data_IF_842478457671
#
_entry.id   IF_842478457671
#
_cell.length_a   1.000
_cell.length_b   1.000
_cell.length_c   1.000
_cell.angle_alpha   90.00
_cell.angle_beta   90.00
_cell.angle_gamma   90.00
#
_symmetry.space_group_name_H-M   'P 1'
#
loop_
_entity.id
_entity.type
_entity.pdbx_description
1 polymer ?
#
# COMPACT_ATOMS: atom_id res chain seq x y z
N UNK A 1 -30.29 -11.23 45.63
CA UNK A 1 -31.01 -12.47 44.71
C UNK A 1 -31.44 -12.72 43.98
N UNK A 2 -32.56 -11.91 43.51
CA UNK A 2 -33.03 -11.62 41.96
C UNK A 2 -32.06 -11.66 41.07
N UNK A 3 -30.65 -10.64 41.31
CA UNK A 3 -30.35 -10.46 40.37
C UNK A 3 -29.25 -11.64 40.23
N UNK A 4 -28.76 -12.94 40.98
CA UNK A 4 -28.17 -13.73 40.47
C UNK A 4 -28.49 -14.74 39.89
N UNK A 5 -29.92 -14.77 40.03
CA UNK A 5 -31.07 -15.45 39.18
C UNK A 5 -31.13 -15.14 38.06
N UNK A 6 -31.42 -13.79 37.36
CA UNK A 6 -31.38 -13.39 36.17
C UNK A 6 -29.95 -13.20 35.32
N UNK A 7 -29.05 -13.20 36.07
CA UNK A 7 -27.30 -13.28 35.63
C UNK A 7 -27.30 -14.77 34.87
N UNK A 8 -27.68 -15.52 36.03
CA UNK A 8 -27.81 -17.24 35.58
C UNK A 8 -28.26 -17.81 34.74
N UNK A 9 -29.82 -16.96 34.94
CA UNK A 9 -30.96 -17.39 33.39
C UNK A 9 -30.00 -16.92 32.16
N UNK A 10 -29.23 -15.47 32.12
CA UNK A 10 -29.33 -14.97 30.85
C UNK A 10 -27.68 -15.52 30.48
N UNK A 11 -26.99 -15.99 31.59
CA UNK A 11 -25.63 -17.16 30.95
C UNK A 11 -26.30 -18.08 30.64
N UNK A 12 -26.75 -19.37 31.13
CA UNK A 12 -27.76 -20.29 30.28
C UNK A 12 -28.44 -20.18 29.44
N UNK A 13 -29.13 -18.89 29.15
CA UNK A 13 -29.95 -18.88 28.08
C UNK A 13 -28.90 -18.44 26.67
N UNK A 14 -27.88 -18.22 27.58
CA UNK A 14 -26.49 -17.48 26.34
C UNK A 14 -25.60 -19.01 26.04
N UNK A 15 -25.42 -19.45 26.97
CA UNK A 15 -24.67 -20.75 26.70
C UNK A 15 -25.53 -21.90 26.12
N UNK A 16 -26.83 -22.07 26.02
CA UNK A 16 -27.88 -22.92 25.20
C UNK A 16 -28.57 -22.53 23.98
N UNK A 17 -28.32 -21.11 23.69
CA UNK A 17 -28.06 -20.88 22.66
C UNK A 17 -27.04 -20.72 21.61
N UNK A 18 -25.75 -20.96 22.33
CA UNK A 18 -24.21 -21.35 21.64
C UNK A 18 -24.67 -23.23 21.46
N UNK A 19 -25.70 -23.92 22.15
CA UNK A 19 -25.63 -25.55 21.94
C UNK A 19 -27.00 -25.42 20.99
N UNK A 20 -27.57 -24.73 21.11
CA UNK A 20 -29.48 -25.30 19.84
C UNK A 20 -28.59 -24.54 18.37
N UNK A 21 -27.66 -23.91 18.00
CA UNK A 21 -27.78 -22.89 17.06
C UNK A 21 -26.86 -24.13 15.91
N UNK A 22 -26.01 -25.59 16.49
CA UNK A 22 -25.50 -26.37 15.66
C UNK A 22 -26.29 -27.29 15.70
N UNK A 23 -27.66 -27.66 16.41
CA UNK A 23 -28.73 -28.40 16.02
C UNK A 23 -29.78 -27.77 15.14
N UNK A 24 -29.75 -26.26 15.30
CA UNK A 24 -30.80 -25.83 14.43
C UNK A 24 -30.83 -25.97 12.94
N UNK A 25 -29.16 -26.07 12.75
CA UNK A 25 -28.60 -26.57 11.50
C UNK A 25 -28.37 -27.86 10.80
N UNK A 26 -28.44 -28.99 11.77
CA UNK A 26 -28.50 -30.57 11.44
C UNK A 26 -29.96 -30.52 11.32
N UNK A 27 -30.95 -30.12 12.18
CA UNK A 27 -32.56 -30.48 12.13
C UNK A 27 -32.97 -29.60 10.75
N UNK A 28 -32.64 -28.17 10.51
CA UNK A 28 -33.32 -27.61 9.56
C UNK A 28 -32.73 -27.07 8.47
N UNK A 29 -31.47 -26.77 8.53
CA UNK A 29 -31.08 -26.07 7.28
C UNK A 29 -30.47 -27.19 6.08
N UNK A 30 -30.18 -28.74 6.90
CA UNK A 30 -30.23 -29.64 6.13
C UNK A 30 -31.63 -29.77 4.77
N UNK A 31 -32.80 -29.12 5.50
CA UNK A 31 -34.11 -29.76 4.50
C UNK A 31 -34.11 -28.14 3.97
N UNK A 32 -33.34 -27.01 4.05
CA UNK A 32 -33.85 -25.92 2.95
C UNK A 32 -32.79 -25.67 2.47
N UNK A 33 -31.45 -26.65 1.97
CA UNK A 33 -30.45 -26.39 1.45
C UNK A 33 -30.45 -26.58 -0.05
N UNK A 34 -32.02 -27.39 -0.90
CA UNK A 34 -31.77 -27.31 -2.22
C UNK A 34 -32.55 -25.75 -2.62
N UNK A 35 -33.14 -25.11 -1.64
CA UNK A 35 -33.90 -23.96 -2.31
C UNK A 35 -33.20 -22.48 -1.88
N UNK A 36 -32.03 -22.75 -1.22
CA UNK A 36 -31.64 -21.29 -0.81
C UNK A 36 -30.43 -20.76 -1.52
N UNK A 37 -30.40 -19.57 -1.86
CA UNK A 37 -28.73 -19.43 -2.64
C UNK A 37 -27.63 -19.60 -1.98
N UNK A 38 -27.17 -20.47 -2.78
CA UNK A 38 -25.32 -20.99 -2.26
C UNK A 38 -24.99 -19.63 -1.64
N UNK A 39 -24.86 -19.02 -1.72
CA UNK A 39 -24.06 -17.54 -0.81
C UNK A 39 -24.59 -16.80 0.37
N UNK A 40 -25.81 -17.12 0.55
CA UNK A 40 -26.41 -17.00 1.88
C UNK A 40 -26.93 -17.98 2.75
N UNK A 41 -26.67 -19.56 2.00
CA UNK A 41 -26.52 -20.54 2.59
C UNK A 41 -25.00 -20.31 3.32
N UNK A 42 -23.98 -19.75 2.55
CA UNK A 42 -22.27 -19.78 3.59
C UNK A 42 -22.62 -19.13 4.27
N UNK A 43 -23.02 -17.71 4.24
CA UNK A 43 -23.16 -16.83 5.50
C UNK A 43 -24.11 -17.49 6.43
N UNK A 44 -25.03 -17.46 5.93
CA UNK A 44 -25.44 -18.14 7.91
C UNK A 44 -24.45 -19.18 8.30
N UNK A 45 -23.72 -20.02 7.19
CA UNK A 45 -23.17 -21.24 8.22
C UNK A 45 -21.54 -20.79 8.79
N UNK A 46 -21.33 -19.44 7.98
CA UNK A 46 -20.10 -18.82 8.40
C UNK A 46 -20.75 -18.30 9.98
N UNK A 47 -21.68 -17.77 10.38
CA UNK A 47 -22.71 -17.36 11.23
C UNK A 47 -22.60 -18.88 12.42
N UNK A 48 -23.03 -19.72 12.27
CA UNK A 48 -22.85 -20.68 12.99
C UNK A 48 -21.84 -21.41 13.28
N UNK A 49 -20.56 -21.15 12.37
CA UNK A 49 -19.04 -21.74 12.52
C UNK A 49 -18.41 -20.87 13.67
N UNK A 50 -18.81 -19.63 13.57
CA UNK A 50 -18.17 -18.30 14.86
C UNK A 50 -18.57 -18.61 15.89
N UNK A 51 -19.93 -19.68 15.94
CA UNK A 51 -20.37 -20.15 17.80
C UNK A 51 -19.67 -21.14 17.84
N UNK A 52 -19.19 -22.16 16.91
CA UNK A 52 -18.70 -23.08 17.58
C UNK A 52 -17.31 -23.12 18.32
N UNK A 53 -17.01 -23.89 19.29
CA UNK A 53 -16.47 -23.77 20.47
C UNK A 53 -15.21 -24.94 20.07
N UNK A 54 -15.30 -25.55 19.27
CA UNK A 54 -14.26 -26.85 18.42
C UNK A 54 -13.77 -26.26 16.81
N UNK A 55 -12.72 -26.22 16.97
CA UNK A 55 -11.94 -25.37 15.64
C UNK A 55 -12.39 -26.64 14.58
N UNK A 56 -11.72 -28.04 15.26
CA UNK A 56 -11.54 -29.55 14.51
C UNK A 56 -13.19 -29.85 13.57
N UNK A 57 -14.41 -29.32 14.81
CA UNK A 57 -15.93 -29.88 13.89
C UNK A 57 -16.28 -28.92 13.48
N UNK A 58 -15.52 -27.72 13.31
CA UNK A 58 -15.80 -26.57 12.32
C UNK A 58 -15.21 -26.37 10.76
N UNK A 59 -14.11 -27.21 10.72
CA UNK A 59 -13.29 -27.92 9.71
C UNK A 59 -13.51 -28.86 9.30
N UNK A 60 -14.48 -29.97 9.43
CA UNK A 60 -14.89 -31.00 8.93
C UNK A 60 -16.35 -30.05 8.13
N UNK A 61 -17.09 -29.78 9.38
CA UNK A 61 -18.03 -29.26 8.67
C UNK A 61 -18.31 -28.11 7.60
N UNK A 62 -17.05 -27.07 7.50
CA UNK A 62 -16.71 -26.35 6.32
C UNK A 62 -16.87 -27.24 5.09
N UNK A 63 -16.02 -28.29 5.57
CA UNK A 63 -14.96 -29.15 4.40
C UNK A 63 -16.74 -29.85 3.82
N UNK A 64 -17.52 -30.54 4.47
CA UNK A 64 -18.73 -31.17 3.79
C UNK A 64 -19.37 -29.84 3.02
N UNK A 65 -19.70 -28.55 3.50
CA UNK A 65 -20.21 -27.40 2.92
C UNK A 65 -19.88 -27.20 1.48
N UNK A 66 -18.54 -27.08 1.52
CA UNK A 66 -17.45 -26.72 0.26
C UNK A 66 -18.06 -27.32 -0.72
N UNK A 67 -18.18 -28.95 -0.69
CA UNK A 67 -18.42 -30.09 -1.20
C UNK A 67 -19.60 -29.70 -2.48
N UNK A 68 -20.66 -29.20 -1.76
CA UNK A 68 -21.89 -28.46 -1.89
C UNK A 68 -22.13 -27.20 -2.98
N UNK A 69 -21.75 -26.32 -2.08
CA UNK A 69 -21.28 -25.08 -2.64
C UNK A 69 -21.17 -24.54 -3.79
N UNK A 70 -19.90 -25.57 -4.65
CA UNK A 70 -19.45 -25.78 -5.71
C UNK A 70 -20.16 -24.91 -6.95
N UNK A 71 -21.53 -24.66 -7.13
CA UNK A 71 -22.43 -24.22 -8.01
C UNK A 71 -22.15 -22.53 -8.00
N UNK A 72 -21.54 -22.18 -6.80
CA UNK A 72 -20.69 -20.57 -7.03
C UNK A 72 -20.21 -20.33 -6.66
N UNK A 73 -19.02 -19.75 -7.50
CA UNK A 73 -18.05 -19.17 -7.43
C UNK A 73 -17.34 -18.21 -5.90
N UNK A 74 -18.67 -17.83 -5.61
CA UNK A 74 -18.41 -16.42 -4.79
C UNK A 74 -18.65 -17.31 -3.56
N UNK A 75 -19.75 -18.40 -3.58
CA UNK A 75 -19.52 -18.89 -2.25
C UNK A 75 -18.51 -20.28 -1.72
N UNK A 76 -17.89 -20.39 -2.93
CA UNK A 76 -16.54 -21.35 -2.74
C UNK A 76 -15.38 -20.31 -2.11
N UNK A 77 -15.38 -19.29 -2.38
CA UNK A 77 -14.18 -18.39 -2.39
C UNK A 77 -14.44 -17.89 -0.74
N UNK A 78 -15.97 -18.00 -0.14
CA UNK A 78 -16.29 -17.76 1.04
C UNK A 78 -16.17 -18.58 1.90
N UNK A 79 -16.19 -19.94 1.38
CA UNK A 79 -15.99 -21.06 1.63
C UNK A 79 -14.55 -21.16 2.43
N UNK A 80 -13.69 -21.14 1.05
CA UNK A 80 -12.10 -21.19 1.32
C UNK A 80 -11.83 -20.39 2.32
N UNK A 81 -12.04 -19.04 2.34
CA UNK A 81 -12.13 -17.99 3.21
C UNK A 81 -11.68 -18.19 4.79
N UNK A 82 -12.75 -18.81 4.94
CA UNK A 82 -13.83 -19.44 6.30
C UNK A 82 -12.86 -20.56 6.88
N UNK A 83 -12.41 -21.19 5.49
CA UNK A 83 -11.03 -22.72 6.13
C UNK A 83 -10.26 -22.04 6.44
N UNK A 84 -9.61 -21.05 5.63
CA UNK A 84 -8.13 -20.69 6.00
C UNK A 84 -7.80 -19.58 7.51
N UNK A 85 -9.39 -18.64 7.75
CA UNK A 85 -9.47 -18.54 8.80
C UNK A 85 -9.27 -19.30 9.80
N UNK A 86 -9.89 -20.54 9.95
CA UNK A 86 -9.87 -21.54 11.06
C UNK A 86 -8.58 -21.71 11.22
N UNK A 87 -7.68 -22.20 10.32
CA UNK A 87 -6.94 -22.68 10.11
C UNK A 87 -5.09 -21.83 10.58
N UNK A 88 -5.99 -20.66 10.49
CA UNK A 88 -4.94 -19.76 11.15
C UNK A 88 -4.78 -20.05 12.41
N UNK A 89 -5.82 -20.10 13.40
CA UNK A 89 -6.66 -20.17 14.48
C UNK A 89 -5.94 -21.03 15.21
N UNK A 90 -5.67 -22.69 14.36
CA UNK A 90 -5.05 -23.54 14.65
C UNK A 90 -3.80 -23.59 14.89
N UNK A 91 -2.95 -22.74 13.88
CA UNK A 91 -1.67 -22.19 13.27
C UNK A 91 -0.60 -22.71 12.85
N UNK A 92 -2.15 -23.79 11.62
CA UNK A 92 -1.12 -24.46 10.32
C UNK A 92 -0.75 -23.27 9.68
N UNK A 93 -0.04 -22.80 9.51
CA UNK A 93 0.42 -21.77 8.96
C UNK A 93 0.97 -21.98 6.95
N UNK A 94 1.58 -23.66 6.98
CA UNK A 94 1.64 -23.54 5.69
C UNK A 94 0.48 -24.22 4.68
N UNK A 95 -0.95 -25.10 5.23
CA UNK A 95 -1.79 -24.90 4.65
C UNK A 95 -2.98 -23.70 3.91
N UNK A 96 -2.54 -22.74 5.22
CA UNK A 96 -3.38 -21.46 5.43
C UNK A 96 -2.57 -20.68 4.38
N UNK A 97 -1.46 -20.59 4.04
CA UNK A 97 -1.10 -20.09 2.64
C UNK A 97 -1.21 -20.57 1.83
N UNK A 98 -1.10 -21.90 1.54
CA UNK A 98 -1.90 -22.28 0.34
C UNK A 98 -2.96 -22.21 -0.31
N UNK A 99 -4.19 -22.04 0.92
CA UNK A 99 -5.45 -21.55 0.79
C UNK A 99 -5.71 -20.18 0.06
N UNK A 100 -4.91 -19.70 0.95
CA UNK A 100 -4.80 -18.13 0.73
C UNK A 100 -4.47 -17.59 -0.74
N UNK A 101 -2.96 -18.41 -1.35
CA UNK A 101 -2.90 -17.71 -2.84
C UNK A 101 -4.17 -18.72 -3.63
N UNK A 102 -4.40 -19.96 -3.26
CA UNK A 102 -5.42 -19.98 -4.13
C UNK A 102 -6.55 -19.02 -4.32
N UNK A 103 -7.01 -18.51 -3.21
CA UNK A 103 -8.12 -17.55 -2.67
C UNK A 103 -7.98 -16.23 -3.72
N UNK A 104 -6.53 -15.84 -3.64
CA UNK A 104 -6.14 -14.87 -3.78
C UNK A 104 -6.05 -14.85 -5.87
N UNK A 105 -5.95 -15.49 -6.54
CA UNK A 105 -5.50 -16.11 -7.96
C UNK A 105 -7.53 -15.62 -8.18
N UNK A 106 -8.45 -16.49 -7.35
CA UNK A 106 -9.50 -16.47 -7.66
C UNK A 106 -10.17 -14.60 -7.24
N UNK A 107 -9.76 -14.20 -6.79
CA UNK A 107 -9.84 -13.05 -6.38
C UNK A 107 -9.65 -11.78 -7.12
N UNK A 108 -8.05 -12.43 -7.79
CA UNK A 108 -7.60 -11.42 -8.68
C UNK A 108 -8.76 -11.19 -9.81
N UNK A 109 -9.41 -12.28 -10.64
CA UNK A 109 -9.98 -11.85 -11.63
C UNK A 109 -11.21 -11.17 -11.34
N UNK A 110 -12.02 -11.06 -10.13
CA UNK A 110 -12.51 -10.13 -9.25
C UNK A 110 -12.07 -9.04 -8.70
N UNK A 111 -10.69 -8.71 -8.61
CA UNK A 111 -10.55 -7.85 -8.09
C UNK A 111 -10.19 -6.39 -8.71
N UNK A 112 -11.14 -5.93 -9.21
CA UNK A 112 -12.27 -4.53 -9.54
C UNK A 112 -11.95 -4.12 -8.29
N UNK A 113 -11.23 -3.90 -7.16
CA UNK A 113 -11.97 -3.80 -5.76
C UNK A 113 -12.66 -2.70 -5.37
N UNK A 114 -13.94 -2.58 -5.68
CA UNK A 114 -14.70 -1.89 -5.63
C UNK A 114 -16.15 -2.18 -5.09
N UNK A 115 -15.86 -3.41 -4.08
CA UNK A 115 -16.61 -4.17 -3.53
C UNK A 115 -16.80 -4.20 -2.25
N UNK A 116 -16.50 -2.84 -1.50
CA UNK A 116 -17.28 -2.43 -0.30
C UNK A 116 -16.96 -0.35 -0.23
N UNK A 117 -18.81 -0.63 -0.87
CA UNK A 117 -19.15 0.72 -0.36
C UNK A 117 -18.80 1.81 0.61
N UNK A 118 -17.69 2.09 1.07
CA UNK A 118 -17.45 2.93 2.33
C UNK A 118 -18.54 3.29 3.37
N UNK A 119 -20.17 2.95 2.80
CA UNK A 119 -21.12 3.74 3.34
C UNK A 119 -21.58 2.37 4.61
N UNK A 120 -21.65 1.00 3.92
CA UNK A 120 -22.03 0.20 5.24
C UNK A 120 -20.93 -0.20 5.93
N UNK A 121 -20.02 0.13 6.52
CA UNK A 121 -18.74 -0.05 7.34
C UNK A 121 -19.36 1.25 8.75
N UNK A 122 -19.10 0.77 10.29
CA UNK A 122 -18.95 1.80 10.79
C UNK A 122 -17.51 2.75 10.97
N UNK A 123 -17.76 4.08 11.24
CA UNK A 123 -16.54 4.87 10.94
C UNK A 123 -15.26 4.37 11.96
N UNK A 124 -15.51 3.79 13.16
CA UNK A 124 -14.07 2.58 14.07
C UNK A 124 -14.09 1.58 12.93
N UNK A 125 -14.47 1.14 12.23
CA UNK A 125 -13.83 0.18 11.83
C UNK A 125 -13.22 0.39 9.91
N UNK A 126 -13.72 1.75 9.90
CA UNK A 126 -12.67 2.27 8.89
C UNK A 126 -12.00 3.03 8.90
N UNK A 127 -11.91 3.59 10.53
CA UNK A 127 -10.15 3.50 10.67
C UNK A 127 -9.51 2.70 10.80
N UNK A 128 -9.87 1.55 11.59
CA UNK A 128 -8.80 0.47 11.88
C UNK A 128 -8.33 0.46 10.60
N UNK A 129 -8.88 -0.08 9.76
CA UNK A 129 -8.62 -0.62 8.38
C UNK A 129 -7.96 0.34 7.50
N UNK A 130 -7.88 1.73 7.52
CA UNK A 130 -7.53 2.94 6.96
C UNK A 130 -5.94 2.89 7.50
N UNK A 131 -5.74 2.63 9.00
CA UNK A 131 -4.49 3.02 9.25
C UNK A 131 -3.55 1.66 9.23
N UNK A 132 -4.21 0.21 9.11
CA UNK A 132 -3.51 -1.46 9.00
C UNK A 132 -3.68 -1.03 7.49
N UNK A 133 -3.70 -0.58 6.75
CA UNK A 133 -3.70 -0.26 5.12
C UNK A 133 -2.14 0.89 5.27
N UNK A 134 -2.44 1.98 5.56
CA UNK A 134 -1.36 2.86 5.37
C UNK A 134 -0.15 2.38 5.94
N UNK A 135 0.47 1.25 7.28
CA UNK A 135 1.24 0.34 7.87
C UNK A 135 1.73 0.12 6.92
N UNK A 136 0.73 -1.30 6.14
CA UNK A 136 1.04 -2.08 5.13
C UNK A 136 1.72 -1.72 4.19
N UNK A 137 1.34 -0.24 3.74
CA UNK A 137 1.95 0.46 2.46
C UNK A 137 3.23 0.96 2.77
N UNK A 138 3.18 1.56 4.12
CA UNK A 138 4.96 1.34 4.44
C UNK A 138 5.51 0.78 4.58
N UNK A 139 5.32 -0.25 5.32
CA UNK A 139 6.70 -1.41 5.76
C UNK A 139 6.50 -2.24 4.75
N UNK A 140 5.77 -2.58 3.57
CA UNK A 140 5.71 -3.28 2.72
C UNK A 140 7.03 -3.08 1.23
N UNK A 141 8.29 -3.87 0.86
CA UNK A 141 8.71 -3.51 0.37
C UNK A 141 8.72 -2.97 -1.38
N UNK A 142 7.22 -3.68 -1.80
CA UNK A 142 6.64 -3.69 -3.16
C UNK A 142 6.24 -2.37 -3.58
N UNK A 143 5.75 -1.40 -2.40
CA UNK A 143 4.89 -0.51 -2.29
C UNK A 143 5.40 1.06 -2.63
N UNK A 144 5.16 1.32 -3.79
CA UNK A 144 6.33 2.84 -4.15
C UNK A 144 5.38 3.96 -4.66
N UNK A 145 3.60 3.61 -5.09
CA UNK A 145 2.69 4.24 -5.48
C UNK A 145 1.82 4.44 -4.57
N UNK A 146 2.14 5.62 -3.57
CA UNK A 146 0.92 6.13 -2.79
C UNK A 146 -0.02 7.09 -3.09
N UNK A 147 0.30 7.85 -3.95
CA UNK A 147 -1.03 8.37 -4.98
C UNK A 147 -2.20 8.06 -5.05
N UNK A 148 -2.37 6.57 -5.62
CA UNK A 148 -3.97 6.10 -5.77
C UNK A 148 -4.55 5.34 -4.30
N UNK A 149 -3.54 5.32 -3.21
CA UNK A 149 -3.80 5.23 -2.14
C UNK A 149 -4.36 6.03 -1.28
N UNK A 150 -3.69 7.79 -1.46
CA UNK A 150 -4.19 8.71 -0.69
C UNK A 150 -4.88 9.08 -1.65
N UNK A 151 -5.36 8.91 -2.37
CA UNK A 151 -7.04 9.09 -3.10
C UNK A 151 -7.97 8.68 -2.95
N UNK A 152 -7.91 6.92 -2.23
CA UNK A 152 -8.90 6.33 -1.72
C UNK A 152 -9.68 7.45 -0.42
N UNK A 153 -11.10 7.22 -0.29
CA UNK A 153 -11.90 7.79 0.53
C UNK A 153 -11.38 7.94 2.22
N UNK A 154 -11.67 6.57 2.20
CA UNK A 154 -10.92 5.41 3.35
C UNK A 154 -10.17 6.36 4.09
N UNK A 155 -9.10 7.06 3.31
CA UNK A 155 -8.33 7.90 4.33
C UNK A 155 -8.30 9.24 4.58
N UNK A 156 -9.87 9.54 3.98
CA UNK A 156 -10.57 10.78 4.44
C UNK A 156 -11.21 11.20 6.08
N UNK A 157 -11.70 9.43 6.47
CA UNK A 157 -11.97 9.35 7.50
C UNK A 157 -10.83 9.40 8.00
N UNK A 158 -9.97 9.46 8.50
CA UNK A 158 -9.01 9.56 9.42
C UNK A 158 -7.91 10.97 9.85
N UNK A 159 -8.50 11.63 9.18
CA UNK A 159 -8.07 13.02 8.81
C UNK A 159 -9.00 13.85 10.31
N UNK A 160 -9.74 13.53 10.58
CA UNK A 160 -10.54 13.67 11.93
C UNK A 160 -10.19 13.36 13.31
N UNK A 161 -9.34 12.27 13.02
CA UNK A 161 -8.47 11.38 14.49
C UNK A 161 -7.37 11.57 14.65
N UNK A 162 -6.74 10.95 15.76
CA UNK A 162 -5.36 11.56 16.48
C UNK A 162 -4.10 10.93 15.65
N UNK A 163 -4.61 10.08 14.21
CA UNK A 163 -3.70 9.52 13.41
C UNK A 163 -3.43 10.09 12.24
N UNK A 164 -3.35 11.65 12.11
CA UNK A 164 -3.22 12.49 11.36
C UNK A 164 -2.01 12.30 11.00
N UNK A 165 -0.93 12.36 11.81
CA UNK A 165 0.24 11.59 11.42
C UNK A 165 0.56 10.58 10.42
N UNK A 166 0.19 9.89 10.28
CA UNK A 166 0.51 8.78 9.07
C UNK A 166 -0.17 9.00 8.20
N UNK A 167 -1.14 10.34 7.18
CA UNK A 167 -1.41 10.84 6.25
C UNK A 167 0.01 11.58 6.05
N UNK A 168 0.16 12.40 6.71
CA UNK A 168 1.54 13.25 6.53
C UNK A 168 2.73 12.82 5.94
N UNK A 169 2.73 11.13 7.10
CA UNK A 169 4.00 10.52 6.99
C UNK A 169 3.75 10.35 5.01
N UNK A 170 2.56 9.37 4.79
CA UNK A 170 2.44 8.96 3.59
C UNK A 170 2.36 10.25 2.63
N UNK A 171 2.16 11.57 2.90
CA UNK A 171 2.47 12.49 1.83
C UNK A 171 3.73 12.66 1.56
N UNK A 172 4.92 12.80 3.05
CA UNK A 172 5.95 12.91 2.69
C UNK A 172 6.68 11.77 1.93
N UNK A 173 6.60 10.59 2.09
CA UNK A 173 6.95 9.56 1.04
C UNK A 173 6.73 10.07 -0.36
N UNK A 174 5.42 10.25 -0.59
CA UNK A 174 4.99 10.69 -1.77
C UNK A 174 5.69 11.81 -2.31
N UNK A 175 6.49 12.95 -1.66
CA UNK A 175 6.82 13.79 -1.34
C UNK A 175 8.71 13.61 -1.65
N UNK A 176 9.25 12.71 -1.50
CA UNK A 176 10.46 12.20 -1.57
C UNK A 176 11.40 13.16 -0.38
N UNK A 177 10.12 13.71 0.53
CA UNK A 177 11.08 14.76 1.88
C UNK A 177 11.09 14.46 2.99
N UNK A 178 12.18 13.87 3.18
CA UNK A 178 13.47 13.55 4.22
C UNK A 178 13.44 14.06 5.58
N UNK A 179 13.67 15.76 5.46
CA UNK A 179 13.37 16.71 6.31
C UNK A 179 11.76 16.74 6.82
N UNK A 180 10.75 16.29 6.61
CA UNK A 180 9.17 16.52 6.92
C UNK A 180 9.13 14.62 7.68
N UNK A 181 9.63 14.02 6.88
CA UNK A 181 9.37 12.66 7.79
C UNK A 181 10.25 12.58 8.72
N UNK A 182 11.71 13.22 8.75
CA UNK A 182 12.45 13.11 10.40
C UNK A 182 11.53 14.46 11.43
N UNK A 183 10.85 15.19 10.99
CA UNK A 183 10.02 16.07 12.34
C UNK A 183 8.79 14.95 12.57
N UNK A 184 8.20 14.40 12.09
CA UNK A 184 7.21 13.45 12.15
C UNK A 184 7.92 12.50 12.97
N UNK A 185 8.83 12.01 13.47
CA UNK A 185 9.23 10.66 14.38
C UNK A 185 8.69 10.78 15.28
N UNK A 186 8.65 12.05 16.02
CA UNK A 186 8.11 12.42 17.76
C UNK A 186 6.54 11.41 17.25
N UNK A 187 5.85 11.23 16.45
CA UNK A 187 4.92 11.25 16.20
C UNK A 187 4.79 9.47 15.56
N UNK A 188 5.29 9.31 14.76
CA UNK A 188 5.26 7.47 14.31
C UNK A 188 6.23 6.57 14.53
N UNK A 189 7.11 7.12 16.38
CA UNK A 189 8.08 6.73 16.63
C UNK A 189 7.10 5.44 17.68
N UNK A 190 5.85 5.98 18.05
CA UNK A 190 5.54 5.71 19.19
C UNK A 190 4.73 4.24 18.77
N UNK A 191 5.12 3.85 17.31
CA UNK A 191 4.28 2.45 16.99
C UNK A 191 5.61 1.98 16.90
N UNK A 192 5.80 0.59 17.52
CA UNK A 192 7.00 -0.29 17.60
C UNK A 192 7.74 -0.63 16.06
N UNK A 193 6.48 -0.80 15.32
CA UNK A 193 6.84 -2.04 13.98
C UNK A 193 7.15 -0.80 12.95
N UNK A 194 6.89 0.46 12.92
CA UNK A 194 7.86 1.35 12.30
C UNK A 194 9.03 1.65 12.56
N UNK A 195 9.51 1.85 14.26
CA UNK A 195 10.41 1.95 15.15
C UNK A 195 11.95 0.37 14.85
N UNK A 196 11.18 -0.34 14.54
CA UNK A 196 12.13 -1.52 13.70
C UNK A 196 12.34 -1.62 12.77
N UNK A 197 11.50 -0.55 11.61
CA UNK A 197 11.87 -0.59 10.45
C UNK A 197 12.67 0.38 9.58
N UNK A 198 12.62 1.21 10.43
CA UNK A 198 13.65 2.98 10.17
C UNK A 198 14.56 2.51 9.09
N UNK A 199 15.36 1.96 9.16
CA UNK A 199 16.05 1.83 7.80
C UNK A 199 15.89 1.72 6.90
N UNK A 200 15.18 0.36 6.43
CA UNK A 200 14.03 0.21 5.73
C UNK A 200 13.46 1.79 5.20
N UNK A 201 12.71 2.33 6.09
CA UNK A 201 11.40 3.32 5.50
C UNK A 201 12.77 4.57 5.46
N UNK A 202 14.00 4.73 6.14
CA UNK A 202 14.84 6.13 5.22
C UNK A 202 15.40 5.73 3.28
N UNK A 203 15.59 3.99 3.72
CA UNK A 203 16.19 3.50 2.28
C UNK A 203 15.21 4.11 1.35
N UNK A 204 13.38 3.77 1.86
CA UNK A 204 12.90 3.59 0.64
C UNK A 204 12.30 5.12 0.26
N UNK A 205 12.18 5.68 1.39
CA UNK A 205 12.14 7.38 0.83
C UNK A 205 13.02 8.00 0.09
N UNK A 206 14.76 7.62 0.35
CA UNK A 206 15.61 7.82 -0.82
C UNK A 206 15.72 7.57 -2.30
N UNK A 207 15.07 6.10 -1.96
CA UNK A 207 14.85 5.43 -3.71
C UNK A 207 13.57 6.32 -4.53
N UNK A 208 12.49 6.53 -3.66
CA UNK A 208 11.11 7.33 -4.27
C UNK A 208 11.89 8.50 -5.20
N UNK A 209 12.74 9.28 -3.99
CA UNK A 209 13.32 10.70 -4.71
C UNK A 209 14.08 10.45 -5.75
N UNK A 210 14.76 9.26 -5.52
CA UNK A 210 15.55 9.32 -6.44
C UNK A 210 14.97 8.66 -8.06
N UNK A 211 13.70 7.77 -8.01
CA UNK A 211 12.75 7.68 -9.18
C UNK A 211 12.39 8.23 -9.61
N UNK A 212 11.71 9.56 -8.85
CA UNK A 212 11.08 10.52 -9.24
C UNK A 212 12.08 11.43 -10.19
N UNK A 213 13.57 11.60 -10.02
CA UNK A 213 14.27 12.28 -10.53
C UNK A 213 14.49 11.93 -11.98
N UNK A 214 14.58 10.47 -11.79
CA UNK A 214 15.19 9.43 -12.88
C UNK A 214 13.55 9.72 -13.82
N UNK A 215 12.44 9.51 -13.46
CA UNK A 215 11.77 9.31 -14.00
C UNK A 215 11.19 11.18 -14.68
N UNK A 216 11.27 12.21 -13.88
CA UNK A 216 11.66 13.21 -14.39
C UNK A 216 12.48 13.75 -15.07
N UNK A 217 13.81 13.19 -15.50
CA UNK A 217 14.81 12.93 -16.21
C UNK A 217 14.47 12.38 -17.27
N UNK A 218 13.66 11.58 -17.48
CA UNK A 218 13.29 10.75 -18.66
C UNK A 218 12.05 11.59 -19.37
N UNK A 219 10.94 12.09 -18.58
CA UNK A 219 10.33 12.52 -19.06
C UNK A 219 10.66 14.07 -20.18
N UNK A 220 11.62 14.99 -19.22
CA UNK A 220 12.11 16.14 -19.96
C UNK A 220 12.85 15.49 -21.05
N UNK A 221 13.81 14.21 -21.23
CA UNK A 221 13.91 13.90 -22.22
C UNK A 221 13.24 13.40 -23.67
N UNK A 222 12.25 12.78 -23.11
CA UNK A 222 10.78 12.54 -23.76
C UNK A 222 10.07 13.98 -24.48
N UNK A 223 9.86 14.79 -23.56
CA UNK A 223 9.37 16.09 -24.24
C UNK A 223 10.27 16.53 -24.93
N UNK A 224 11.36 16.20 -25.02
CA UNK A 224 12.48 17.44 -25.88
C UNK A 224 12.93 18.57 -25.09
N UNK A 225 12.79 18.62 -24.06
CA UNK A 225 12.84 20.07 -23.13
C UNK A 225 14.70 19.97 -23.01
N UNK A 226 15.11 18.65 -23.29
CA UNK A 226 16.69 18.30 -22.87
C UNK A 226 16.32 17.34 -23.61
N UNK A 227 18.29 17.12 -24.02
CA UNK A 227 18.78 16.45 -24.99
C UNK A 227 20.24 15.66 -24.16
N UNK A 228 20.16 14.18 -23.69
CA UNK A 228 21.09 13.96 -23.02
C UNK A 228 21.33 12.27 -23.53
N UNK A 229 22.02 11.77 -21.99
CA UNK A 229 22.53 10.61 -21.85
C UNK A 229 22.08 10.45 -20.49
N UNK A 230 21.87 9.22 -19.69
CA UNK A 230 21.33 8.77 -18.27
C UNK A 230 22.81 7.80 -18.31
N UNK A 231 23.65 7.77 -17.54
CA UNK A 231 23.99 6.58 -17.11
C UNK A 231 24.21 6.41 -15.75
N UNK A 232 23.24 4.95 -15.67
CA UNK A 232 22.99 4.54 -14.39
C UNK A 232 24.19 3.89 -13.67
N UNK A 233 25.02 3.84 -14.18
CA UNK A 233 26.66 2.88 -12.97
C UNK A 233 27.06 4.28 -12.25
N UNK A 234 27.26 4.99 -13.36
CA UNK A 234 27.87 6.08 -12.64
C UNK A 234 26.77 7.15 -11.73
N UNK A 235 25.77 6.74 -11.61
CA UNK A 235 24.36 7.80 -11.66
C UNK A 235 24.24 9.24 -11.93
N UNK A 236 25.11 9.34 -13.19
CA UNK A 236 25.06 11.09 -13.45
C UNK A 236 24.43 10.94 -14.45
N UNK A 237 23.59 12.26 -15.34
CA UNK A 237 23.02 12.31 -16.43
C UNK A 237 23.83 13.35 -17.30
N UNK A 238 24.22 12.96 -18.74
CA UNK A 238 24.85 13.92 -19.40
C UNK A 238 23.81 14.65 -20.43
N UNK A 239 24.03 15.98 -19.87
CA UNK A 239 22.95 16.70 -21.25
C UNK A 239 24.16 17.30 -21.99
N UNK A 240 23.55 17.07 -23.46
CA UNK A 240 24.14 17.88 -24.64
C UNK A 240 23.39 19.11 -24.74
N UNK A 241 21.85 18.73 -24.33
CA UNK A 241 21.55 20.39 -24.61
C UNK A 241 20.15 20.56 -24.31
N UNK A 242 19.72 21.77 -23.79
CA UNK A 242 18.96 22.40 -22.93
C UNK A 242 18.07 23.23 -23.85
N UNK A 243 16.73 23.46 -23.80
CA UNK A 243 15.72 24.33 -24.26
C UNK A 243 15.89 25.63 -24.08
N UNK A 244 16.70 26.38 -24.82
CA UNK A 244 16.36 27.51 -24.29
C UNK A 244 15.28 28.71 -24.18
N UNK A 245 15.48 29.00 -22.86
CA UNK A 245 14.27 29.71 -21.93
C UNK A 245 14.48 31.32 -21.65
N UNK A 246 13.20 32.02 -21.54
CA UNK A 246 13.78 33.48 -21.19
C UNK A 246 14.42 33.99 -20.65
N UNK A 247 15.38 35.15 -20.53
CA UNK A 247 16.82 35.34 -19.25
C UNK A 247 15.75 36.41 -18.89
N UNK A 248 16.32 36.44 -17.75
CA UNK A 248 16.36 37.69 -16.96
C UNK A 248 17.57 38.60 -16.92
N UNK A 249 17.71 40.04 -16.29
CA UNK A 249 18.77 41.10 -16.22
C UNK A 249 19.88 40.49 -15.90
N UNK A 250 19.74 39.49 -14.84
CA UNK A 250 21.03 39.11 -13.86
C UNK A 250 21.44 38.21 -14.76
N UNK A 251 21.15 37.42 -15.27
CA UNK A 251 21.55 36.09 -16.34
C UNK A 251 22.21 36.71 -17.33
N UNK A 252 21.74 37.86 -17.97
CA UNK A 252 22.44 38.42 -19.17
C UNK A 252 24.03 39.04 -18.68
N UNK A 253 23.79 40.05 -17.25
CA UNK A 253 24.78 40.46 -16.62
C UNK A 253 25.88 38.75 -16.35
N UNK A 254 25.36 37.83 -16.04
CA UNK A 254 26.29 36.77 -15.69
C UNK A 254 27.00 36.22 -17.31
N UNK A 255 25.88 36.46 -18.17
CA UNK A 255 26.42 35.82 -19.81
C UNK A 255 27.79 36.97 -19.84
N UNK A 256 27.32 38.10 -19.84
CA UNK A 256 28.32 39.00 -20.37
C UNK A 256 29.81 38.86 -19.49
N UNK A 257 30.13 38.84 -18.27
CA UNK A 257 31.27 38.64 -17.53
C UNK A 257 31.43 37.20 -17.66
N UNK A 258 30.68 36.10 -17.93
CA UNK A 258 31.56 34.89 -18.44
C UNK A 258 31.81 35.03 -20.44
N UNK A 259 30.94 35.93 -20.80
CA UNK A 259 32.02 35.99 -22.46
C UNK A 259 33.27 36.99 -22.20
N UNK A 260 33.42 37.99 -21.53
CA UNK A 260 34.54 39.00 -21.54
C UNK A 260 35.75 38.14 -20.80
N UNK A 261 35.29 37.18 -19.94
CA UNK A 261 36.46 36.37 -19.62
C UNK A 261 37.19 35.49 -20.76
N UNK A 262 36.09 34.60 -21.48
CA UNK A 262 36.52 34.36 -22.89
C UNK A 262 37.12 34.91 -23.68
N UNK A 263 36.91 36.18 -24.37
CA UNK A 263 37.48 37.01 -25.32
C UNK A 263 38.83 37.51 -24.31
N UNK A 264 38.97 36.99 -23.35
CA UNK A 264 40.65 37.73 -22.46
C UNK A 264 41.17 36.31 -22.50
N UNK A 265 40.91 35.24 -22.44
CA UNK A 265 41.31 33.88 -22.80
C UNK A 265 42.00 33.71 -24.12
N UNK A 266 40.85 34.31 -24.86
CA UNK A 266 41.34 34.46 -26.72
C UNK A 266 42.18 35.33 -26.86
N UNK A 267 42.22 36.98 -26.13
CA UNK A 267 43.22 37.38 -26.53
C UNK A 267 44.96 37.25 -26.15
N UNK A 268 45.05 35.98 -24.80
CA UNK A 268 45.90 35.44 -24.57
C UNK A 268 46.38 34.52 -25.20
N UNK A 269 45.89 33.79 -26.07
CA UNK A 269 46.59 32.35 -26.77
C UNK A 269 46.71 33.09 -28.47
N UNK A 270 46.05 34.51 -28.36
CA UNK A 270 46.10 35.19 -29.84
C UNK A 270 47.84 36.07 -29.38
N UNK A 271 48.03 36.44 -28.36
CA UNK A 271 49.20 36.95 -28.34
C UNK A 271 50.51 36.08 -27.91
N UNK A 272 50.36 34.79 -27.68
CA UNK A 272 51.44 33.37 -27.33
C UNK A 272 51.36 32.98 -28.61
N UNK A 273 50.40 32.65 -30.09
CA UNK A 273 50.90 32.65 -30.79
C UNK A 273 51.08 33.56 -32.23
N UNK A 274 51.33 34.80 -32.07
CA UNK A 274 51.81 35.71 -32.32
C UNK A 274 53.38 35.96 -32.02
N UNK A 275 53.95 35.51 -30.94
CA UNK A 275 54.92 35.65 -30.09
C UNK A 275 55.53 34.14 -30.67
N UNK A 276 55.38 33.33 -31.20
CA UNK A 276 55.70 31.88 -31.91
C UNK A 276 56.16 31.75 -32.75
N UNK A 277 54.54 32.29 -33.95
CA UNK A 277 54.80 32.50 -35.00
C UNK A 277 55.50 33.12 -35.70
N UNK A 278 55.88 34.53 -35.19
CA UNK A 278 56.57 35.36 -35.84
C UNK A 278 58.76 34.96 -35.78
N UNK A 279 58.93 34.05 -35.29
CA UNK A 279 60.16 33.40 -34.94
C UNK A 279 60.21 32.04 -36.35
N UNK A 280 59.23 32.12 -36.65
CA UNK A 280 59.25 30.76 -37.67
C UNK A 280 58.29 31.35 -39.21
N UNK A 281 57.68 32.62 -39.35
CA UNK A 281 57.16 33.08 -40.35
C UNK A 281 57.97 34.23 -41.12
N UNK A 282 59.09 34.66 -40.30
CA UNK A 282 59.83 36.11 -40.45
C UNK A 282 61.60 35.83 -40.79
#
# INVERSE_FOLDING_TARGET
MKDILTLTLTLTLTLTLHVLVPQLYENFISEFEHRVNPLSLVEIILHVVRQMTDPNVALSFLEKTREKVKSSDEAVILCKTAIGALKLNIGDLQVTKETIEDVEEMLSALRFLGCVDIKDLPVSEQQERAFTLGLAGLLGDGVFNFGELLMHPVLESLRDTDRQWLIDTLYAFNSGNVERFQTLKTAWGQQPDLAANEAQLLRKIQLLCLMEVELLVMKALSVGLVKGSIDEVDKRVHMTWVQPSVLDLQQIKGMKDRLEFWCTGVKSMEMLVEHQAHDILT
#
